data_IF_002765838313
#
_entry.id   IF_002765838313
#
_cell.length_a   1.000
_cell.length_b   1.000
_cell.length_c   1.000
_cell.angle_alpha   90.00
_cell.angle_beta   90.00
_cell.angle_gamma   90.00
#
_symmetry.space_group_name_H-M   'P 1'
#
loop_
_entity.id
_entity.type
_entity.pdbx_description
1 polymer ?
#
# COMPACT_ATOMS: atom_id res chain seq x y z
N UNK A 1 15.77 16.35 -18.87
CA UNK A 1 16.82 15.91 -18.14
C UNK A 1 15.94 14.41 -17.41
N UNK A 2 16.63 13.42 -17.95
CA UNK A 2 16.30 11.97 -17.82
C UNK A 2 16.03 11.72 -16.45
N UNK A 3 15.12 11.13 -16.10
CA UNK A 3 14.43 10.78 -14.85
C UNK A 3 15.36 9.63 -14.19
N UNK A 4 15.95 9.55 -13.26
CA UNK A 4 16.13 8.77 -12.17
C UNK A 4 15.33 7.78 -11.29
N UNK A 5 14.57 6.89 -11.70
CA UNK A 5 13.39 5.97 -10.42
C UNK A 5 14.20 5.39 -9.10
N UNK A 6 13.91 6.26 -7.82
CA UNK A 6 14.33 6.12 -6.97
C UNK A 6 13.62 5.03 -5.97
N UNK A 7 14.31 4.52 -5.22
CA UNK A 7 13.25 3.28 -4.11
C UNK A 7 13.42 4.29 -2.92
N UNK A 8 12.20 4.51 -1.66
CA UNK A 8 11.65 5.07 -0.52
C UNK A 8 12.35 3.72 0.23
N UNK A 9 13.39 3.53 0.99
CA UNK A 9 14.20 2.72 2.11
C UNK A 9 14.56 2.81 3.28
N UNK A 10 14.03 2.12 4.35
CA UNK A 10 14.67 2.55 5.70
C UNK A 10 13.90 4.07 6.33
N UNK A 11 13.00 4.84 5.49
CA UNK A 11 12.84 6.15 5.71
C UNK A 11 13.29 7.17 5.02
N UNK A 12 14.37 6.76 3.58
CA UNK A 12 15.01 7.57 3.12
C UNK A 12 14.78 6.93 1.29
N UNK A 13 15.06 7.82 0.44
CA UNK A 13 15.32 8.04 -0.80
C UNK A 13 16.65 7.12 -1.11
N UNK A 14 16.62 6.45 -1.75
CA UNK A 14 18.28 5.86 -2.38
C UNK A 14 18.17 5.60 -3.85
N UNK A 15 18.89 5.67 -4.91
CA UNK A 15 19.20 5.56 -5.93
C UNK A 15 19.67 6.87 -6.87
N UNK A 16 20.63 7.33 -6.65
CA UNK A 16 21.03 8.61 -7.57
C UNK A 16 21.70 8.60 -8.78
N UNK A 17 22.19 7.26 -9.11
CA UNK A 17 22.90 6.50 -10.26
C UNK A 17 22.10 5.96 -11.20
N UNK A 18 21.90 6.27 -12.16
CA UNK A 18 21.32 5.83 -13.14
C UNK A 18 21.88 4.29 -14.01
N UNK A 19 21.14 3.29 -13.86
CA UNK A 19 21.59 2.04 -14.35
C UNK A 19 21.18 1.82 -15.78
N UNK A 20 20.04 0.96 -15.96
CA UNK A 20 19.50 0.23 -16.93
C UNK A 20 18.46 1.74 -17.21
N UNK A 21 18.87 1.72 -18.49
CA UNK A 21 17.47 2.78 -19.21
C UNK A 21 16.03 1.75 -19.20
N UNK A 22 14.95 2.71 -19.42
CA UNK A 22 13.67 2.16 -19.01
C UNK A 22 13.18 2.71 -20.82
N UNK A 23 12.38 1.92 -21.04
CA UNK A 23 12.25 2.19 -22.60
C UNK A 23 10.22 2.34 -22.35
N UNK A 24 9.79 3.01 -23.49
CA UNK A 24 8.11 3.19 -24.18
C UNK A 24 8.01 1.78 -24.54
N UNK A 25 6.74 1.40 -24.51
CA UNK A 25 6.32 -0.08 -24.98
C UNK A 25 5.82 0.30 -26.41
N UNK A 26 5.81 2.07 -26.36
CA UNK A 26 4.78 2.29 -27.79
C UNK A 26 5.91 2.85 -29.21
N UNK A 27 7.03 3.27 -28.62
CA UNK A 27 8.24 3.85 -29.41
C UNK A 27 9.32 3.58 -28.97
N UNK A 28 9.67 2.97 -27.92
CA UNK A 28 10.91 2.36 -27.59
C UNK A 28 11.89 3.87 -27.39
N UNK A 29 11.42 4.68 -27.05
CA UNK A 29 11.51 6.09 -26.22
C UNK A 29 12.27 5.87 -24.94
N UNK A 30 13.48 6.41 -24.67
CA UNK A 30 14.24 6.20 -23.67
C UNK A 30 12.94 7.49 -22.07
N UNK A 31 12.17 6.78 -21.46
CA UNK A 31 11.48 7.40 -20.67
C UNK A 31 11.99 7.57 -18.89
N UNK A 32 12.99 7.04 -18.54
CA UNK A 32 13.49 6.74 -17.23
C UNK A 32 15.00 5.98 -17.50
N UNK A 33 15.42 6.15 -16.09
CA UNK A 33 16.32 4.75 -15.84
C UNK A 33 15.82 4.14 -14.20
N UNK A 34 16.32 2.89 -14.59
CA UNK A 34 16.30 2.55 -12.73
C UNK A 34 17.69 3.06 -12.33
N UNK A 35 17.78 2.95 -10.76
CA UNK A 35 19.32 3.30 -10.45
C UNK A 35 20.09 1.87 -10.12
N UNK A 36 21.22 2.19 -9.77
CA UNK A 36 22.18 0.80 -10.06
C UNK A 36 22.88 0.95 -8.78
N UNK A 37 22.04 1.56 -7.45
CA UNK A 37 22.27 1.35 -6.65
C UNK A 37 21.83 -0.07 -5.23
N UNK A 38 22.72 -0.64 -4.69
CA UNK A 38 22.11 -2.04 -4.23
C UNK A 38 21.43 -1.54 -2.84
N UNK A 39 20.27 -2.19 -2.72
CA UNK A 39 19.45 -1.84 -1.41
C UNK A 39 19.92 -3.14 -0.38
N UNK A 40 20.09 -2.88 0.78
CA UNK A 40 20.35 -3.65 1.97
C UNK A 40 18.76 -4.01 2.42
N UNK A 41 18.39 -5.12 1.88
CA UNK A 41 16.92 -5.69 2.28
C UNK A 41 16.85 -6.60 3.87
N UNK A 42 18.17 -6.68 4.38
CA UNK A 42 17.44 -6.78 5.65
C UNK A 42 17.30 -5.85 6.76
N UNK A 43 18.30 -4.56 5.98
CA UNK A 43 17.79 -3.11 6.56
C UNK A 43 16.50 -2.82 6.66
N UNK A 44 16.04 -3.04 5.45
CA UNK A 44 14.48 -2.85 5.17
C UNK A 44 13.57 -3.74 6.19
N UNK A 45 13.60 -4.86 6.40
CA UNK A 45 12.80 -5.59 6.78
C UNK A 45 13.65 -5.31 8.37
N UNK A 46 13.86 -5.08 8.45
CA UNK A 46 14.15 -4.72 10.05
C UNK A 46 13.29 -2.82 10.45
N UNK A 47 13.99 -2.40 9.60
CA UNK A 47 12.65 -1.54 9.42
C UNK A 47 11.76 -1.39 9.84
N UNK A 48 10.69 -2.34 8.66
CA UNK A 48 9.38 -2.61 8.77
C UNK A 48 8.94 -3.70 10.22
N UNK A 49 10.03 -4.57 10.66
CA UNK A 49 9.31 -4.95 11.92
C UNK A 49 9.65 -4.27 13.09
N UNK A 50 10.23 -2.94 13.03
CA UNK A 50 10.70 -2.33 13.72
C UNK A 50 9.69 -0.71 14.50
N UNK A 51 10.74 -0.12 13.50
CA UNK A 51 9.87 1.49 12.95
C UNK A 51 8.65 1.68 12.33
N UNK A 52 8.46 0.21 11.33
CA UNK A 52 7.75 0.41 10.42
C UNK A 52 6.01 -0.08 11.18
N UNK A 53 6.33 -1.00 11.82
CA UNK A 53 5.71 -2.04 13.24
C UNK A 53 5.12 -1.09 14.26
N UNK A 54 6.12 0.00 14.89
CA UNK A 54 5.28 0.65 15.57
C UNK A 54 4.28 1.74 15.51
N UNK A 55 4.72 2.43 14.24
CA UNK A 55 3.66 3.23 13.61
C UNK A 55 2.66 2.90 13.59
N UNK A 56 2.85 1.64 12.72
CA UNK A 56 0.91 1.03 12.13
C UNK A 56 0.55 0.67 13.44
N UNK A 57 0.98 -0.11 14.58
CA UNK A 57 0.45 -0.12 16.15
C UNK A 57 0.22 0.97 16.48
N UNK A 58 0.68 2.14 16.49
CA UNK A 58 -0.02 3.56 16.81
C UNK A 58 -0.89 3.93 16.81
N UNK A 59 -1.70 3.55 15.30
CA UNK A 59 -2.99 4.27 14.67
C UNK A 59 -4.28 3.29 14.75
N UNK A 60 -5.54 3.30 15.12
CA UNK A 60 -6.54 2.81 15.20
C UNK A 60 -6.66 2.61 13.98
N UNK A 61 -8.20 1.93 13.99
CA UNK A 61 -8.61 2.00 12.38
C UNK A 61 -9.14 3.29 11.57
N UNK A 62 -9.70 4.04 12.61
CA UNK A 62 -10.13 5.09 12.35
C UNK A 62 -9.36 5.91 11.66
N UNK A 63 -7.95 5.95 12.04
CA UNK A 63 -6.82 6.83 11.70
C UNK A 63 -6.39 5.87 10.53
N UNK A 64 -6.01 4.65 10.41
CA UNK A 64 -5.40 4.40 9.16
C UNK A 64 -6.64 4.08 7.95
N UNK A 65 -7.72 4.59 8.53
CA UNK A 65 -8.93 4.79 7.53
C UNK A 65 -8.73 6.08 6.55
N UNK A 66 -8.41 6.93 7.43
CA UNK A 66 -7.81 8.56 7.41
C UNK A 66 -6.99 8.49 6.49
N UNK A 67 -6.03 7.80 6.60
CA UNK A 67 -4.98 7.92 6.21
C UNK A 67 -4.62 7.45 4.32
N UNK A 68 -5.74 6.15 4.05
CA UNK A 68 -5.94 5.42 3.27
C UNK A 68 -6.98 6.35 2.04
N UNK A 69 -7.92 7.33 2.42
CA UNK A 69 -8.73 8.37 2.15
C UNK A 69 -7.56 9.38 1.58
N UNK A 70 -6.60 9.75 2.91
CA UNK A 70 -5.83 11.34 2.37
C UNK A 70 -4.94 10.56 1.15
N UNK A 71 -4.52 9.45 0.95
CA UNK A 71 -3.51 8.79 -0.02
C UNK A 71 -3.99 8.60 -1.23
N UNK A 72 -5.83 8.16 -1.33
CA UNK A 72 -6.32 7.96 -2.58
C UNK A 72 -7.25 9.51 -2.89
N UNK A 73 -6.85 10.39 -2.31
CA UNK A 73 -6.90 12.39 -2.81
C UNK A 73 -6.20 12.65 -3.14
N UNK A 74 -4.85 11.98 -2.29
CA UNK A 74 -3.78 12.69 -3.18
C UNK A 74 -3.54 12.23 -4.49
N UNK A 75 -3.39 10.61 -5.10
CA UNK A 75 -3.10 10.08 -5.99
C UNK A 75 -4.78 10.54 -6.47
N UNK A 76 -6.00 10.69 -6.75
CA UNK A 76 -6.84 11.23 -7.39
C UNK A 76 -6.30 12.53 -8.35
N UNK A 77 -6.26 13.69 -7.34
CA UNK A 77 -5.89 14.83 -7.54
C UNK A 77 -4.43 14.87 -8.77
N UNK A 78 -3.49 13.68 -8.93
CA UNK A 78 -2.64 13.87 -9.72
C UNK A 78 -2.65 12.69 -10.76
N UNK A 79 -3.74 11.90 -11.68
CA UNK A 79 -4.22 10.63 -12.24
C UNK A 79 -3.69 11.03 -13.43
N UNK A 80 -3.78 12.41 -14.04
CA UNK A 80 -3.60 12.62 -15.01
C UNK A 80 -1.78 12.72 -15.51
N UNK A 81 -1.15 12.75 -14.30
CA UNK A 81 0.21 12.51 -14.69
C UNK A 81 0.79 10.75 -14.84
N UNK A 82 -0.06 10.19 -13.55
CA UNK A 82 0.01 8.87 -13.49
C UNK A 82 -0.86 8.31 -15.47
N UNK A 83 -1.84 8.73 -15.17
CA UNK A 83 -2.30 7.83 -16.82
C UNK A 83 -1.12 8.53 -17.95
N UNK A 84 -0.25 9.89 -17.72
CA UNK A 84 0.64 10.00 -18.81
C UNK A 84 1.98 8.62 -18.69
N UNK A 85 2.10 8.75 -17.51
CA UNK A 85 3.66 7.45 -17.23
C UNK A 85 2.54 6.05 -17.38
N UNK A 86 1.54 5.30 -17.33
CA UNK A 86 0.87 4.83 -17.85
C UNK A 86 0.59 4.50 -19.54
N UNK A 87 0.82 5.17 -20.14
CA UNK A 87 0.43 5.40 -21.55
C UNK A 87 1.75 4.50 -22.08
N UNK A 88 3.37 5.09 -21.55
CA UNK A 88 4.65 4.19 -21.92
C UNK A 88 4.29 2.82 -21.63
N UNK A 89 4.01 2.10 -20.85
CA UNK A 89 3.42 0.72 -20.83
C UNK A 89 2.60 -0.04 -22.04
N UNK A 90 1.99 0.96 -22.48
CA UNK A 90 1.26 0.46 -23.97
C UNK A 90 -0.25 0.50 -23.58
N UNK A 91 -0.65 0.67 -21.99
CA UNK A 91 -1.57 0.56 -21.56
C UNK A 91 -2.80 1.96 -22.63
N UNK A 92 -4.33 1.21 -23.08
CA UNK A 92 -4.69 2.40 -23.64
C UNK A 92 -5.37 3.67 -22.21
N UNK A 93 -6.27 4.22 -22.90
CA UNK A 93 -7.00 5.11 -21.64
C UNK A 93 -7.76 4.61 -21.34
N UNK A 94 -8.80 3.07 -21.44
CA UNK A 94 -9.24 3.33 -20.73
C UNK A 94 -8.63 1.73 -19.56
N UNK A 95 -7.53 0.99 -20.31
CA UNK A 95 -6.84 0.03 -19.41
C UNK A 95 -6.33 0.66 -18.05
N UNK A 96 -5.90 1.96 -18.81
CA UNK A 96 -5.24 3.13 -17.57
C UNK A 96 -6.38 3.62 -15.98
N UNK A 97 -7.31 4.09 -16.64
CA UNK A 97 -8.45 4.21 -16.04
C UNK A 97 -9.06 3.26 -15.12
N UNK A 98 -8.80 2.01 -15.71
CA UNK A 98 -9.02 0.62 -14.37
C UNK A 98 -8.50 0.75 -13.63
N UNK A 99 -6.85 0.37 -14.00
CA UNK A 99 -5.89 0.65 -13.22
C UNK A 99 -5.54 1.86 -11.62
N UNK A 100 -5.72 2.67 -12.31
CA UNK A 100 -5.31 4.00 -11.42
C UNK A 100 -6.89 4.50 -10.96
N UNK A 101 -7.62 4.17 -11.41
CA UNK A 101 -8.90 5.01 -10.70
C UNK A 101 -9.96 3.72 -10.34
N UNK A 102 -9.16 2.49 -10.49
CA UNK A 102 -10.02 1.58 -10.09
C UNK A 102 -8.97 1.08 -8.36
N UNK A 103 -7.79 1.16 -8.56
CA UNK A 103 -7.09 0.97 -7.23
C UNK A 103 -7.20 2.32 -6.69
N UNK A 104 -7.08 3.94 -6.80
CA UNK A 104 -7.24 4.45 -5.89
C UNK A 104 -9.05 4.36 -5.37
N UNK A 105 -9.97 3.89 -5.73
CA UNK A 105 -11.43 3.52 -5.67
C UNK A 105 -11.48 2.67 -4.39
N UNK A 106 -10.47 1.47 -4.72
CA UNK A 106 -10.23 0.99 -3.39
C UNK A 106 -10.37 0.99 -2.16
N UNK A 107 -8.71 1.81 -2.16
CA UNK A 107 -8.55 2.61 -1.00
C UNK A 107 -9.76 3.70 -0.30
N UNK A 108 -10.16 4.02 -1.22
CA UNK A 108 -11.87 4.73 -0.49
C UNK A 108 -12.95 3.88 0.13
N UNK A 109 -13.07 2.56 -0.66
CA UNK A 109 -13.66 2.01 -0.11
C UNK A 109 -13.50 1.06 0.86
N UNK A 110 -12.59 0.56 0.94
CA UNK A 110 -11.84 0.18 2.53
C UNK A 110 -11.71 1.62 3.71
N UNK A 111 -11.24 2.37 3.04
CA UNK A 111 -11.56 3.59 4.19
C UNK A 111 -12.68 4.04 4.53
N UNK A 112 -13.93 3.85 3.63
CA UNK A 112 -15.33 3.30 4.01
C UNK A 112 -16.21 3.04 4.60
N UNK A 113 -15.55 1.09 4.68
CA UNK A 113 -16.31 0.19 5.08
C UNK A 113 -15.21 -0.11 6.47
N UNK A 114 -14.00 0.68 7.00
CA UNK A 114 -13.39 0.78 8.33
C UNK A 114 -14.26 1.94 9.18
N UNK A 115 -14.55 3.23 8.75
CA UNK A 115 -15.65 4.12 9.09
C UNK A 115 -16.99 3.52 9.56
N UNK A 116 -17.51 2.68 8.57
CA UNK A 116 -18.97 1.82 8.76
C UNK A 116 -18.97 0.49 9.70
N UNK A 117 -17.94 -0.62 10.21
CA UNK A 117 -17.78 -1.63 10.12
C UNK A 117 -16.75 -2.00 11.35
N UNK A 118 -15.60 -1.10 11.16
CA UNK A 118 -14.51 -1.34 12.05
C UNK A 118 -15.00 -0.74 13.98
N UNK A 119 -14.66 -1.64 15.01
CA UNK A 119 -15.01 -0.66 16.20
C UNK A 119 -13.82 0.97 16.06
N UNK A 120 -13.74 1.28 17.30
CA UNK A 120 -12.59 2.48 17.94
C UNK A 120 -11.81 1.33 18.41
N UNK A 121 -10.06 1.93 18.26
CA UNK A 121 -9.33 1.01 19.07
C UNK A 121 -8.34 0.08 17.85
N UNK A 122 -8.34 -0.92 18.09
CA UNK A 122 -7.11 -1.71 17.56
C UNK A 122 -7.38 -3.66 17.47
N UNK A 123 -8.44 -3.52 18.03
CA UNK A 123 -8.95 -4.98 18.46
C UNK A 123 -11.06 -5.23 17.88
N UNK A 124 -10.34 -6.17 17.52
CA UNK A 124 -11.74 -6.39 16.92
C UNK A 124 -12.49 -7.40 17.71
N UNK A 125 -13.60 -7.82 18.70
CA UNK A 125 -14.14 -8.93 19.41
C UNK A 125 -15.25 -9.56 18.39
N UNK A 126 -14.58 -10.87 17.95
CA UNK A 126 -15.03 -11.84 17.05
C UNK A 126 -16.39 -12.49 18.47
N UNK A 127 -17.48 -12.27 17.70
CA UNK A 127 -18.86 -13.38 18.47
C UNK A 127 -18.99 -12.23 19.92
N UNK A 128 -19.71 -13.22 20.81
CA UNK A 128 -20.65 -13.12 21.62
C UNK A 128 -19.29 -13.31 23.07
N UNK A 129 -19.64 -12.41 24.15
CA UNK A 129 -18.97 -13.83 24.89
C UNK A 129 -19.58 -15.26 25.53
N UNK A 130 -18.30 -16.11 25.20
CA UNK A 130 -19.14 -17.48 25.78
C UNK A 130 -18.83 -18.32 26.77
N UNK A 131 -19.35 -18.53 27.52
CA UNK A 131 -19.83 -18.97 29.11
C UNK A 131 -19.03 -20.60 28.75
N UNK A 132 -17.89 -20.94 29.78
CA UNK A 132 -16.89 -21.93 29.28
C UNK A 132 -17.28 -23.04 30.53
N UNK A 133 -17.77 -22.65 31.65
CA UNK A 133 -18.08 -23.29 32.80
C UNK A 133 -19.44 -23.31 33.31
N UNK A 134 -19.95 -24.58 34.09
CA UNK A 134 -21.46 -24.70 34.44
C UNK A 134 -21.79 -23.79 34.92
N UNK A 135 -21.77 -23.12 35.90
CA UNK A 135 -21.73 -22.31 36.52
C UNK A 135 -21.72 -20.66 36.29
N UNK A 136 -21.18 -20.25 35.11
CA UNK A 136 -21.05 -19.16 34.53
C UNK A 136 -19.93 -18.39 35.21
N UNK A 137 -19.25 -19.06 35.97
CA UNK A 137 -18.09 -18.81 36.77
C UNK A 137 -16.66 -18.23 35.41
N UNK A 138 -16.74 -18.58 34.65
CA UNK A 138 -15.37 -18.24 33.13
C UNK A 138 -15.95 -18.12 32.26
N UNK A 139 -15.69 -17.24 31.86
CA UNK A 139 -16.42 -16.82 30.33
C UNK A 139 -15.02 -16.19 29.34
N UNK A 140 -15.13 -16.77 28.35
CA UNK A 140 -14.33 -15.97 26.76
C UNK A 140 -14.63 -15.28 25.96
N UNK A 141 -13.93 -14.90 25.07
CA UNK A 141 -14.43 -14.34 23.86
C UNK A 141 -12.92 -14.38 23.19
N UNK A 142 -13.58 -14.11 22.19
CA UNK A 142 -11.87 -14.52 21.11
C UNK A 142 -12.15 -12.61 20.47
N UNK A 143 -10.74 -12.41 20.07
CA UNK A 143 -10.36 -11.24 19.73
C UNK A 143 -8.95 -11.28 18.85
N UNK A 144 -9.55 -10.14 17.59
CA UNK A 144 -8.51 -10.23 16.41
C UNK A 144 -7.20 -8.90 16.54
N UNK A 145 -6.11 -9.23 16.93
CA UNK A 145 -5.09 -8.43 16.88
C UNK A 145 -4.82 -8.12 16.00
N UNK A 146 -3.81 -6.93 16.08
CA UNK A 146 -3.12 -6.82 14.81
C UNK A 146 -1.80 -7.88 14.49
N UNK A 147 -1.21 -8.09 13.45
CA UNK A 147 -0.25 -9.09 13.58
C UNK A 147 0.84 -8.48 13.19
N UNK A 148 2.09 -8.93 13.78
CA UNK A 148 2.95 -7.86 13.54
C UNK A 148 3.99 -8.91 12.48
N UNK A 149 4.71 -8.36 11.86
CA UNK A 149 5.65 -8.72 10.31
C UNK A 149 5.55 -7.45 9.45
N UNK A 150 5.96 -8.26 8.17
CA UNK A 150 6.08 -7.18 7.15
C UNK A 150 5.23 -7.91 6.01
N UNK A 151 4.48 -6.67 5.21
CA UNK A 151 3.97 -7.45 4.21
C UNK A 151 4.88 -7.21 2.79
N UNK A 152 4.84 -8.23 1.65
CA UNK A 152 4.85 -8.08 1.22
C UNK A 152 4.47 -8.24 0.13
N UNK A 153 4.64 -7.09 -1.35
CA UNK A 153 3.85 -7.36 -1.98
C UNK A 153 4.43 -7.28 -3.69
N UNK A 154 4.00 -8.23 -4.12
CA UNK A 154 5.03 -7.95 -5.81
C UNK A 154 3.70 -7.76 -6.96
N UNK A 155 3.59 -7.03 -7.18
CA UNK A 155 2.38 -6.48 -8.41
C UNK A 155 3.23 -6.75 -9.39
N UNK A 156 1.79 -6.71 -10.40
CA UNK A 156 2.02 -7.18 -11.99
C UNK A 156 2.30 -5.92 -12.49
N UNK A 157 2.97 -6.02 -13.86
CA UNK A 157 3.34 -4.85 -14.56
C UNK A 157 2.53 -4.54 -15.12
N UNK A 158 1.38 -4.91 -15.58
CA UNK A 158 0.19 -4.50 -16.75
C UNK A 158 -0.84 -4.07 -15.97
N UNK A 159 -0.80 -4.05 -14.42
CA UNK A 159 -1.31 -3.46 -13.71
C UNK A 159 -1.14 -2.78 -12.33
N UNK A 160 -0.17 -2.04 -12.41
CA UNK A 160 0.33 -1.98 -11.23
C UNK A 160 0.28 -0.85 -9.85
N UNK A 161 -0.95 0.04 -10.73
CA UNK A 161 -1.54 0.86 -9.40
C UNK A 161 -2.01 -0.09 -8.36
N UNK A 162 -3.52 -0.53 -9.28
CA UNK A 162 -4.41 -1.44 -8.45
C UNK A 162 -3.94 -2.40 -7.43
N UNK A 163 -3.21 -2.95 -8.32
CA UNK A 163 -2.15 -4.48 -7.54
C UNK A 163 -1.36 -3.88 -6.09
N UNK A 164 -0.54 -2.48 -6.58
CA UNK A 164 -0.39 -2.04 -5.49
C UNK A 164 -1.50 -1.31 -4.22
N UNK A 165 -2.50 -1.10 -4.69
CA UNK A 165 -3.41 0.10 -3.77
C UNK A 165 -4.32 -1.03 -3.14
N UNK A 166 -4.92 -2.24 -3.64
CA UNK A 166 -5.58 -3.55 -3.25
C UNK A 166 -4.90 -4.39 -1.79
#
# INVERSE_FOLDING_TARGET
MTTVLQSFVAGRWVGQQAAQALHSAINGQEVAFAHAERLDFAEALHYGRTTGLQGMLAMDFQQRAAALRALAKYLGERKEELYAISAHTGATRIDSWVDIEGGTGTLFAYAGMAASELPSGNLIHEGPVVSLGKKNTFAGTHILVPRGGVAVHINAFNFPVWGLLE
#
